data_IF_000626702109
#
_entry.id   IF_000626702109
#
_cell.length_a   1.000
_cell.length_b   1.000
_cell.length_c   1.000
_cell.angle_alpha   90.00
_cell.angle_beta   90.00
_cell.angle_gamma   90.00
#
_symmetry.space_group_name_H-M   'P 1'
#
loop_
_entity.id
_entity.type
_entity.pdbx_description
1 polymer ?
#
# COMPACT_ATOMS: atom_id res chain seq x y z
N UNK A 1 12.03 26.09 7.56
CA UNK A 1 13.58 24.96 8.30
C UNK A 1 13.25 23.33 8.40
N UNK A 2 11.81 23.28 8.05
CA UNK A 2 11.21 21.82 8.40
C UNK A 2 10.77 20.62 7.80
N UNK A 3 10.98 21.22 6.35
CA UNK A 3 10.72 20.48 5.15
C UNK A 3 11.74 19.96 4.67
N UNK A 4 12.68 19.74 5.00
CA UNK A 4 14.11 18.96 4.61
C UNK A 4 14.26 18.07 5.02
N UNK A 5 13.60 17.89 6.08
CA UNK A 5 13.72 16.48 7.14
C UNK A 5 13.40 15.23 6.41
N UNK A 6 12.21 15.22 5.96
CA UNK A 6 11.83 14.39 5.25
C UNK A 6 12.18 13.98 3.42
N UNK A 7 12.40 14.53 2.88
CA UNK A 7 13.43 14.50 1.97
C UNK A 7 14.42 13.74 2.20
N UNK A 8 15.15 13.90 3.34
CA UNK A 8 16.54 13.47 3.71
C UNK A 8 16.72 12.07 3.91
N UNK A 9 15.21 11.44 4.02
CA UNK A 9 14.81 10.52 4.67
C UNK A 9 15.05 9.37 3.34
N UNK A 10 14.09 10.24 2.56
CA UNK A 10 14.18 9.27 0.79
C UNK A 10 15.92 9.58 0.07
N UNK A 11 15.90 10.46 0.47
CA UNK A 11 17.50 10.78 -0.43
C UNK A 11 18.59 9.38 -0.19
N UNK A 12 18.36 9.24 1.32
CA UNK A 12 19.27 7.67 1.79
C UNK A 12 18.93 6.52 1.39
N UNK A 13 17.85 6.50 0.39
CA UNK A 13 17.62 5.30 -0.51
C UNK A 13 17.50 5.67 -1.80
N UNK A 14 17.97 6.86 -2.05
CA UNK A 14 17.40 7.18 -3.57
C UNK A 14 19.37 6.92 -4.52
N UNK A 15 20.61 7.30 -3.69
CA UNK A 15 21.70 7.01 -3.74
C UNK A 15 22.34 5.29 -3.53
N UNK A 16 20.94 4.64 -3.56
CA UNK A 16 20.98 2.88 -3.85
C UNK A 16 21.48 2.90 -5.61
N UNK A 17 22.68 2.71 -5.75
CA UNK A 17 22.38 2.87 -7.08
C UNK A 17 23.12 0.89 -7.39
N UNK A 18 21.76 0.02 -7.57
CA UNK A 18 22.26 -1.24 -7.78
C UNK A 18 20.83 -1.80 -8.83
N UNK A 19 21.99 -2.57 -9.27
CA UNK A 19 21.36 -3.62 -10.40
C UNK A 19 21.77 -4.91 -9.94
N UNK A 20 21.27 -5.98 -8.94
CA UNK A 20 21.06 -7.19 -8.62
C UNK A 20 19.86 -7.73 -8.12
N UNK A 21 19.92 -9.22 -8.11
CA UNK A 21 18.99 -10.02 -7.94
C UNK A 21 17.99 -9.78 -6.28
N UNK A 22 18.69 -9.35 -5.42
CA UNK A 22 18.84 -9.01 -3.90
C UNK A 22 18.40 -7.11 -3.64
N UNK A 23 18.74 -6.58 -4.13
CA UNK A 23 18.71 -5.04 -4.19
C UNK A 23 18.27 -4.37 -5.34
N UNK A 24 17.30 -3.89 -5.61
CA UNK A 24 16.57 -3.10 -7.35
C UNK A 24 15.71 -1.93 -6.68
N UNK A 25 16.38 -0.77 -7.70
CA UNK A 25 15.50 0.33 -7.67
C UNK A 25 14.70 0.14 -9.12
N UNK A 26 13.33 0.25 -9.31
CA UNK A 26 12.85 0.23 -10.16
C UNK A 26 12.02 1.96 -10.69
N UNK A 27 12.11 2.34 -11.22
CA UNK A 27 11.07 3.41 -11.83
C UNK A 27 10.01 3.17 -12.58
N UNK A 28 8.58 3.56 -12.07
CA UNK A 28 7.42 3.04 -12.78
C UNK A 28 6.44 4.26 -13.60
N UNK A 29 6.12 4.37 -14.68
CA UNK A 29 5.16 5.18 -15.24
C UNK A 29 3.77 5.07 -15.41
N UNK A 30 3.53 3.20 -14.55
CA UNK A 30 2.35 2.40 -15.14
C UNK A 30 2.03 2.21 -13.90
N UNK A 31 0.39 2.27 -13.44
CA UNK A 31 0.39 1.34 -11.76
C UNK A 31 0.18 0.11 -12.00
N UNK A 32 -0.07 -0.55 -12.86
CA UNK A 32 0.09 -1.70 -12.70
C UNK A 32 1.16 -3.31 -12.80
N UNK A 33 2.63 -2.16 -13.32
CA UNK A 33 3.73 -2.92 -13.37
C UNK A 33 4.17 -1.96 -11.83
N UNK A 34 3.79 -1.07 -11.38
CA UNK A 34 4.71 -0.07 -10.22
C UNK A 34 3.99 -1.64 -8.91
N UNK A 35 2.68 -1.78 -9.08
CA UNK A 35 2.46 -3.10 -7.92
C UNK A 35 3.01 -4.32 -8.14
N UNK A 36 3.35 -4.72 -9.40
CA UNK A 36 3.89 -5.88 -9.87
C UNK A 36 5.81 -5.51 -9.05
N UNK A 37 6.08 -4.98 -8.74
CA UNK A 37 7.59 -4.80 -8.29
C UNK A 37 7.55 -5.16 -6.86
N UNK A 38 6.20 -5.69 -6.12
CA UNK A 38 6.05 -5.98 -5.13
C UNK A 38 6.47 -7.35 -4.95
N UNK A 39 7.12 -8.20 -4.24
CA UNK A 39 7.19 -9.56 -4.07
C UNK A 39 7.30 -10.17 -2.39
N UNK A 40 6.07 -10.85 -3.02
CA UNK A 40 5.22 -11.73 -1.49
C UNK A 40 4.60 -10.69 -1.07
N UNK A 41 3.67 -9.61 -1.52
CA UNK A 41 2.77 -9.17 -1.30
C UNK A 41 1.61 -8.84 -2.51
N UNK A 42 0.61 -9.25 -2.86
CA UNK A 42 -0.36 -9.23 -3.40
C UNK A 42 -0.91 -7.95 -3.44
N UNK A 43 -1.08 -7.24 -5.10
CA UNK A 43 -1.54 -5.71 -4.74
C UNK A 43 -2.01 -5.62 -5.90
N UNK A 44 -3.28 -4.74 -5.75
CA UNK A 44 -4.12 -4.25 -6.48
C UNK A 44 -4.25 -2.77 -6.38
N UNK A 45 -3.97 -2.16 -7.16
CA UNK A 45 -3.84 -0.35 -7.01
C UNK A 45 -5.30 0.37 -8.02
N UNK A 46 -5.23 1.43 -7.20
CA UNK A 46 -6.03 2.14 -8.19
C UNK A 46 -5.52 3.90 -7.91
N UNK A 47 -5.51 4.35 -9.40
CA UNK A 47 -5.04 5.45 -9.04
C UNK A 47 -6.25 6.52 -8.41
N UNK A 48 -6.11 7.51 -7.45
CA UNK A 48 -6.66 8.07 -6.93
C UNK A 48 -6.90 10.08 -7.72
N UNK A 49 -5.87 10.27 -7.93
CA UNK A 49 -5.76 11.67 -8.45
C UNK A 49 -5.37 11.73 -9.80
N UNK A 50 -5.72 12.29 -10.48
CA UNK A 50 -5.69 12.75 -12.14
C UNK A 50 -3.58 13.30 -12.07
N UNK A 51 -3.50 12.52 -13.19
CA UNK A 51 -2.21 12.68 -14.53
C UNK A 51 -1.36 11.26 -14.81
N UNK A 52 -0.59 11.22 -15.57
CA UNK A 52 0.26 10.11 -15.45
C UNK A 52 0.88 9.79 -14.23
N UNK A 53 0.65 8.49 -14.42
CA UNK A 53 1.12 7.48 -13.30
C UNK A 53 2.68 7.83 -13.14
N UNK A 54 3.48 8.55 -12.09
CA UNK A 54 5.01 8.07 -11.61
C UNK A 54 4.92 7.76 -10.18
N UNK A 55 5.98 6.50 -10.02
CA UNK A 55 6.68 5.87 -9.17
C UNK A 55 7.92 5.64 -9.09
N UNK A 56 8.25 4.93 -7.81
CA UNK A 56 9.36 4.32 -7.98
C UNK A 56 9.07 3.09 -6.66
N UNK A 57 9.98 2.17 -6.94
CA UNK A 57 10.14 0.98 -5.52
C UNK A 57 11.80 1.01 -5.65
N UNK A 58 12.33 0.92 -4.11
CA UNK A 58 13.14 0.29 -3.93
C UNK A 58 13.24 -1.43 -3.23
N UNK A 59 13.65 -2.24 -3.83
CA UNK A 59 13.06 -3.22 -3.27
C UNK A 59 14.47 -4.32 -2.58
N UNK A 60 14.64 -4.62 -1.16
CA UNK A 60 15.50 -5.70 -0.66
C UNK A 60 14.86 -6.57 -0.24
N UNK A 61 15.77 -7.93 -0.64
CA UNK A 61 15.54 -9.61 -0.38
C UNK A 61 16.53 -10.10 0.36
N UNK A 62 16.57 -10.23 1.58
CA UNK A 62 17.41 -10.41 2.69
C UNK A 62 17.18 -11.93 3.17
N UNK A 63 17.37 -12.89 3.05
CA UNK A 63 16.54 -14.65 3.47
C UNK A 63 15.48 -14.58 3.12
N UNK A 64 14.57 -14.82 4.55
CA UNK A 64 13.64 -14.31 5.09
C UNK A 64 12.40 -13.55 5.19
N UNK A 65 13.30 -12.24 4.43
CA UNK A 65 12.92 -10.67 5.07
C UNK A 65 12.68 -10.09 3.47
N UNK A 66 11.74 -9.63 3.29
CA UNK A 66 11.73 -8.75 1.92
C UNK A 66 11.45 -7.17 2.54
N UNK A 67 11.97 -5.95 1.94
CA UNK A 67 12.00 -4.55 2.10
C UNK A 67 11.31 -3.99 0.90
N UNK A 68 10.53 -3.34 0.87
CA UNK A 68 10.25 -2.32 -0.31
C UNK A 68 9.75 -0.82 0.34
N UNK A 69 10.45 0.17 -0.33
CA UNK A 69 10.54 1.62 -0.18
C UNK A 69 9.69 1.98 -1.53
N UNK A 70 8.29 2.55 -0.93
CA UNK A 70 7.69 2.68 -2.48
C UNK A 70 7.12 4.01 -2.26
N UNK A 71 7.21 4.96 -3.52
CA UNK A 71 6.57 6.17 -3.59
C UNK A 71 6.09 6.37 -4.59
N UNK A 72 4.69 7.07 -4.89
CA UNK A 72 3.82 7.49 -6.07
C UNK A 72 4.15 9.03 -6.10
N UNK A 73 3.61 9.54 -6.97
CA UNK A 73 3.16 11.14 -7.44
C UNK A 73 1.78 11.12 -7.11
N UNK A 74 0.96 10.19 -7.78
CA UNK A 74 -0.16 10.03 -7.49
C UNK A 74 -0.84 9.76 -6.47
N UNK A 75 -1.65 10.39 -5.58
CA UNK A 75 -2.49 9.42 -4.60
C UNK A 75 -2.85 8.49 -5.08
N UNK A 76 -2.91 7.38 -4.61
CA UNK A 76 -3.59 5.86 -4.65
C UNK A 76 -3.95 5.02 -4.03
N UNK A 77 -4.70 4.28 -3.82
CA UNK A 77 -5.93 3.28 -2.52
C UNK A 77 -4.68 1.93 -3.40
N UNK A 78 -4.35 1.57 -2.73
CA UNK A 78 -3.87 -0.51 -2.81
C UNK A 78 -4.86 -0.83 -1.70
N UNK A 79 -5.36 -1.93 -2.09
CA UNK A 79 -5.66 -3.17 -2.12
C UNK A 79 -4.21 -4.19 -1.48
N UNK A 80 -3.87 -4.55 -0.56
CA UNK A 80 -2.79 -5.45 -0.10
C UNK A 80 -3.09 -6.90 0.58
N UNK A 81 -2.76 -7.34 0.26
CA UNK A 81 -3.11 -9.39 0.71
C UNK A 81 -1.45 -9.90 0.90
N UNK A 82 -1.25 -10.11 2.19
CA UNK A 82 0.21 -10.78 2.55
C UNK A 82 0.12 -12.14 1.97
N UNK A 83 0.91 -13.03 1.88
CA UNK A 83 1.27 -14.34 1.72
C UNK A 83 1.02 -15.16 3.53
N UNK A 84 0.34 -16.42 3.38
CA UNK A 84 -0.18 -17.38 4.29
C UNK A 84 1.01 -17.62 5.35
N UNK A 85 2.28 -17.39 5.12
CA UNK A 85 3.50 -17.51 5.77
C UNK A 85 4.17 -16.80 6.75
N UNK A 86 3.44 -15.20 6.07
CA UNK A 86 4.63 -13.95 6.26
C UNK A 86 3.62 -12.94 7.21
N UNK A 87 4.27 -12.16 8.27
CA UNK A 87 3.55 -10.62 8.33
C UNK A 87 3.90 -9.70 7.95
N UNK A 88 3.13 -8.71 7.71
CA UNK A 88 3.74 -7.27 6.91
C UNK A 88 3.51 -6.60 8.21
N UNK A 89 4.93 -5.26 7.83
CA UNK A 89 4.69 -4.61 8.66
C UNK A 89 4.91 -3.27 7.66
N UNK A 90 3.96 -2.17 7.95
CA UNK A 90 3.43 -1.03 7.12
C UNK A 90 4.01 0.14 8.07
N UNK A 91 4.87 1.43 7.73
CA UNK A 91 5.40 2.72 8.08
C UNK A 91 5.26 3.28 7.10
N UNK A 92 4.58 4.60 7.71
CA UNK A 92 4.89 6.04 6.74
C UNK A 92 6.05 6.66 6.80
N UNK A 93 7.03 7.05 5.96
CA UNK A 93 8.31 7.38 5.87
C UNK A 93 7.89 9.28 6.02
N UNK A 94 7.12 9.28 5.85
CA UNK A 94 6.77 10.90 5.87
C UNK A 94 6.94 11.50 7.55
N UNK A 95 7.53 12.13 7.49
CA UNK A 95 7.26 13.04 9.38
C UNK A 95 6.20 14.18 9.13
N UNK A 96 6.32 14.60 8.15
CA UNK A 96 5.41 16.17 7.63
C UNK A 96 3.95 15.86 7.49
N UNK A 97 3.68 14.37 7.09
CA UNK A 97 2.14 14.33 5.92
C UNK A 97 0.99 14.27 7.33
N UNK A 98 0.46 15.71 6.70
CA UNK A 98 -1.05 16.15 7.82
C UNK A 98 -2.10 15.19 7.50
N UNK A 99 -2.14 14.16 6.30
CA UNK A 99 -2.96 13.42 5.59
C UNK A 99 -2.77 11.93 6.36
N UNK A 100 -4.02 11.63 6.15
CA UNK A 100 -4.29 10.56 6.51
C UNK A 100 -3.84 9.36 5.44
N UNK A 101 -2.79 8.26 6.26
CA UNK A 101 -2.22 7.49 5.71
C UNK A 101 -2.58 6.17 5.98
N UNK A 102 -3.27 4.93 5.00
CA UNK A 102 -3.74 4.25 5.65
C UNK A 102 -5.08 4.38 6.53
N UNK A 103 -5.77 5.49 6.27
CA UNK A 103 -6.86 5.78 6.91
C UNK A 103 -6.21 6.29 8.67
N UNK A 104 -5.17 6.33 9.00
CA UNK A 104 -4.64 6.90 9.92
C UNK A 104 -3.64 8.25 9.93
N UNK A 105 -4.22 9.24 10.96
CA UNK A 105 -3.27 10.59 11.05
C UNK A 105 -1.53 10.27 12.01
N UNK A 106 -1.30 11.38 11.67
CA UNK A 106 0.32 10.90 12.56
C UNK A 106 1.33 10.07 11.75
N UNK A 107 1.26 10.56 10.15
CA UNK A 107 2.21 9.67 9.58
C UNK A 107 3.53 9.52 10.73
N UNK A 108 4.36 8.02 10.24
CA UNK A 108 5.86 8.23 10.98
C UNK A 108 5.23 8.01 12.54
N UNK A 109 4.67 7.65 13.11
CA UNK A 109 4.72 7.67 14.75
C UNK A 109 3.66 6.37 15.25
N UNK A 110 3.48 5.91 14.06
CA UNK A 110 3.08 4.34 14.05
C UNK A 110 3.53 2.70 13.03
N UNK A 111 3.23 1.93 13.49
CA UNK A 111 3.57 0.93 12.94
C UNK A 111 2.21 -0.05 12.54
N UNK A 112 1.97 -0.12 11.31
CA UNK A 112 0.99 -1.20 10.82
C UNK A 112 0.98 -2.72 10.55
N UNK A 113 1.01 -3.43 11.44
CA UNK A 113 1.03 -4.84 11.81
C UNK A 113 0.06 -5.71 10.93
N UNK A 114 -0.14 -6.60 9.84
CA UNK A 114 -0.91 -7.42 9.04
C UNK A 114 -0.47 -8.80 9.01
N UNK A 115 -1.00 -9.47 9.63
CA UNK A 115 -0.91 -11.14 9.89
C UNK A 115 -0.71 -11.85 9.21
N UNK A 116 -0.16 -12.91 8.80
CA UNK A 116 -0.52 -13.85 7.48
C UNK A 116 -1.37 -14.08 6.89
N UNK A 117 -1.98 -14.38 5.73
CA UNK A 117 -3.09 -13.80 5.23
C UNK A 117 -3.68 -13.12 5.27
N UNK A 118 -3.37 -11.77 5.40
CA UNK A 118 -4.12 -10.35 6.44
C UNK A 118 -4.37 -9.73 5.36
N UNK A 119 -5.99 -8.95 4.91
CA UNK A 119 -5.85 -8.18 3.64
C UNK A 119 -6.39 -6.67 4.24
N UNK A 120 -5.90 -5.89 3.73
CA UNK A 120 -6.03 -4.30 3.99
C UNK A 120 -6.08 -3.15 2.69
N UNK A 121 -7.11 -2.43 2.68
CA UNK A 121 -7.03 -1.08 2.32
C UNK A 121 -6.27 -0.33 2.47
N UNK A 122 -5.52 0.34 2.01
CA UNK A 122 -4.48 1.61 1.94
C UNK A 122 -4.65 2.66 1.21
N UNK A 123 -5.50 3.56 1.50
CA UNK A 123 -5.59 5.23 0.70
C UNK A 123 -3.89 5.45 1.22
N UNK A 124 -3.52 5.94 0.17
CA UNK A 124 -1.94 6.53 0.44
C UNK A 124 -1.89 8.19 -0.77
N UNK A 125 -2.09 9.17 0.07
CA UNK A 125 -1.42 10.59 -0.23
C UNK A 125 -0.32 10.74 -1.18
N UNK A 126 -0.22 11.61 -2.19
CA UNK A 126 0.65 12.15 -3.02
C UNK A 126 1.89 12.14 -2.54
N UNK A 127 3.17 12.01 -3.20
CA UNK A 127 4.43 12.16 -2.19
C UNK A 127 4.74 11.29 -0.88
N UNK A 128 3.89 10.28 -0.60
CA UNK A 128 3.64 9.66 0.51
C UNK A 128 5.14 8.18 0.46
N UNK A 129 5.77 8.48 0.89
CA UNK A 129 6.99 7.33 0.93
C UNK A 129 6.19 6.21 2.12
N UNK A 130 6.21 5.22 1.37
CA UNK A 130 6.05 3.97 2.69
C UNK A 130 6.84 2.91 2.42
N UNK A 131 7.67 2.36 4.10
CA UNK A 131 7.94 1.04 4.10
C UNK A 131 6.82 -0.16 4.12
N UNK A 132 7.56 -0.69 3.49
CA UNK A 132 6.53 -2.24 3.43
C UNK A 132 7.75 -3.35 3.81
N UNK A 133 7.63 -3.99 4.87
CA UNK A 133 8.20 -5.08 5.14
C UNK A 133 7.37 -6.72 5.42
N UNK A 134 7.34 -7.81 5.06
CA UNK A 134 7.59 -8.67 4.97
C UNK A 134 8.79 -9.61 5.87
N UNK A 135 7.74 -10.26 6.99
CA UNK A 135 9.01 -11.04 7.69
C UNK A 135 8.09 -12.37 7.86
N UNK A 136 8.98 -13.80 7.58
CA UNK A 136 8.45 -14.97 8.23
C UNK A 136 8.17 -14.78 8.95
N UNK A 137 6.74 -16.01 9.71
CA UNK A 137 5.87 -15.89 10.64
C UNK A 137 6.67 -16.75 11.76
N UNK A 138 7.16 -17.93 11.49
CA UNK A 138 8.00 -18.45 12.54
C UNK A 138 9.27 -18.10 12.68
N UNK A 139 9.93 -17.33 12.33
CA UNK A 139 11.11 -16.74 12.46
C UNK A 139 10.83 -15.90 13.50
N UNK A 140 10.10 -14.69 13.59
CA UNK A 140 9.58 -13.66 13.93
C UNK A 140 8.66 -14.58 15.64
N UNK A 141 8.08 -15.45 15.49
CA UNK A 141 7.18 -16.04 16.66
C UNK A 141 8.33 -17.06 17.28
N UNK A 142 9.27 -17.38 16.84
CA UNK A 142 10.16 -18.24 17.43
C UNK A 142 11.38 -17.65 17.57
N UNK A 143 11.40 -16.25 17.75
CA UNK A 143 12.98 -15.20 18.29
C UNK A 143 12.91 -15.27 19.64
N UNK A 144 13.71 -15.53 20.47
CA UNK A 144 13.98 -15.45 21.57
C UNK A 144 14.01 -14.51 22.15
N UNK A 145 14.26 -13.50 21.80
CA UNK A 145 13.78 -11.81 22.13
C UNK A 145 12.12 -11.52 21.95
N UNK A 146 11.54 -12.33 21.56
CA UNK A 146 9.52 -11.80 21.52
C UNK A 146 9.02 -12.68 22.54
N UNK A 147 8.68 -11.86 23.73
CA UNK A 147 8.06 -12.13 25.18
C UNK A 147 6.96 -12.65 24.72
N UNK A 148 6.41 -13.51 25.20
CA UNK A 148 5.14 -14.50 25.15
C UNK A 148 3.84 -13.52 25.02
N UNK A 149 3.65 -12.52 25.57
CA UNK A 149 2.38 -11.96 25.51
C UNK A 149 2.29 -10.90 23.99
N UNK A 150 3.66 -10.65 23.62
CA UNK A 150 3.48 -10.31 22.14
C UNK A 150 3.35 -11.25 21.21
N UNK A 151 4.50 -12.57 21.50
CA UNK A 151 3.98 -13.62 21.00
C UNK A 151 2.52 -13.90 20.24
N UNK A 152 2.10 -13.94 21.44
CA UNK A 152 0.07 -14.32 21.75
C UNK A 152 -0.62 -13.05 21.15
N UNK A 153 0.01 -11.60 21.28
CA UNK A 153 -0.58 -10.73 20.43
C UNK A 153 -0.51 -10.95 18.66
N UNK A 154 0.66 -11.30 18.31
CA UNK A 154 0.61 -11.45 17.30
C UNK A 154 0.43 -12.67 16.42
N UNK A 155 -0.27 -13.74 17.00
CA UNK A 155 -1.24 -14.84 17.08
C UNK A 155 -2.75 -14.80 16.48
N UNK A 156 -3.02 -13.45 17.50
CA UNK A 156 -4.55 -12.79 17.54
C UNK A 156 -4.92 -12.22 17.14
N UNK A 157 -4.10 -11.49 15.93
CA UNK A 157 -4.26 -10.10 15.09
C UNK A 157 -5.10 -10.41 14.35
N UNK A 158 -6.33 -9.45 13.73
CA UNK A 158 -6.93 -9.44 12.90
C UNK A 158 -6.37 -9.69 11.73
N UNK A 159 -7.30 -10.19 10.86
CA UNK A 159 -7.54 -10.39 9.19
C UNK A 159 -7.10 -8.71 8.53
N UNK A 160 -7.38 -8.17 8.96
CA UNK A 160 -7.39 -6.78 8.86
C UNK A 160 -6.10 -5.29 9.46
N UNK A 161 -5.44 -6.17 10.32
CA UNK A 161 -4.42 -5.77 10.92
C UNK A 161 -4.36 -4.98 11.92
N UNK A 162 -3.59 -4.21 12.68
CA UNK A 162 -3.56 -3.08 13.93
C UNK A 162 -2.46 -2.28 13.42
N UNK A 163 -2.96 -1.27 13.80
CA UNK A 163 -1.63 -0.59 13.97
C UNK A 163 -1.44 0.11 15.71
N UNK A 164 0.12 0.00 15.71
CA UNK A 164 0.68 0.33 16.50
C UNK A 164 1.53 1.84 17.38
N UNK A 165 0.81 2.34 17.96
CA UNK A 165 0.93 3.92 17.77
C UNK A 165 2.42 3.71 18.59
N UNK A 166 3.49 3.97 17.99
CA UNK A 166 5.34 4.15 18.66
C UNK A 166 6.03 4.50 17.70
N UNK A 167 6.59 5.57 18.60
CA UNK A 167 7.56 6.43 17.35
C UNK A 167 8.43 5.69 17.48
N UNK A 168 9.27 5.06 18.79
CA UNK A 168 10.60 4.20 18.68
C UNK A 168 10.57 3.39 18.13
N UNK A 169 9.38 2.39 18.06
CA UNK A 169 9.16 1.50 17.21
C UNK A 169 9.27 1.82 15.89
N UNK A 170 8.36 2.62 15.65
CA UNK A 170 8.71 2.82 13.83
C UNK A 170 9.96 3.19 13.44
N UNK A 171 10.71 4.21 14.39
CA UNK A 171 12.09 4.78 13.77
C UNK A 171 12.99 3.50 14.27
N UNK A 172 13.04 2.12 14.93
CA UNK A 172 13.78 1.14 14.88
C UNK A 172 13.69 0.13 13.45
N UNK A 173 12.53 -0.07 13.77
CA UNK A 173 11.81 -0.38 12.49
C UNK A 173 12.46 0.23 11.22
N UNK A 174 12.29 1.34 10.94
CA UNK A 174 12.86 2.04 9.61
C UNK A 174 14.59 1.97 9.53
N UNK A 175 15.22 2.32 10.71
CA UNK A 175 16.50 2.39 10.68
C UNK A 175 17.32 0.89 10.35
N UNK A 176 16.69 -0.67 10.81
CA UNK A 176 16.62 -1.56 10.67
C UNK A 176 17.07 -1.72 8.94
N UNK A 177 15.62 -1.09 8.72
CA UNK A 177 15.38 -1.64 7.11
C UNK A 177 16.20 -1.05 6.63
N UNK A 178 16.64 0.26 6.62
CA UNK A 178 18.04 1.23 6.02
C UNK A 178 19.74 0.24 5.87
N UNK A 179 19.67 -0.14 7.32
CA UNK A 179 20.61 -0.74 7.46
C UNK A 179 20.90 -1.65 6.43
N UNK A 180 19.52 -2.45 6.47
CA UNK A 180 19.94 -3.96 5.47
C UNK A 180 19.56 -3.70 4.13
N UNK A 181 19.22 -2.72 3.55
CA UNK A 181 19.47 -2.08 2.14
C UNK A 181 20.48 -1.48 1.77
N UNK A 182 21.32 -1.03 3.16
CA UNK A 182 22.87 -0.24 2.72
C UNK A 182 23.57 -1.80 2.86
N UNK A 183 23.26 -2.74 3.66
CA UNK A 183 24.22 -3.74 3.75
C UNK A 183 24.12 -4.97 2.37
N UNK A 184 23.08 -4.98 1.78
CA UNK A 184 22.63 -5.76 0.71
C UNK A 184 23.69 -5.93 -0.36
N UNK A 185 23.61 -4.44 -0.76
CA UNK A 185 25.22 -4.53 -1.48
C UNK A 185 26.18 -5.01 -0.99
N UNK A 186 26.96 -5.31 -0.28
CA UNK A 186 27.77 -5.50 0.35
C UNK A 186 27.74 -7.21 0.29
N UNK A 187 26.84 -7.59 0.87
CA UNK A 187 25.93 -9.37 0.89
C UNK A 187 26.43 -9.32 -0.55
N UNK A 188 25.66 -9.13 -1.37
CA UNK A 188 25.66 -9.39 -2.54
C UNK A 188 27.30 -9.38 -3.44
N UNK A 189 27.94 -8.59 -3.07
CA UNK A 189 29.09 -8.41 -4.01
C UNK A 189 30.36 -9.10 -3.09
N UNK A 190 29.76 -10.25 -2.04
CA UNK A 190 30.50 -10.91 -1.25
C UNK A 190 30.33 -12.52 -1.56
N UNK A 191 29.14 -12.44 -2.29
CA UNK A 191 27.85 -14.10 -2.50
C UNK A 191 28.22 -15.00 -1.22
N UNK A 192 27.92 -14.05 -0.21
CA UNK A 192 27.79 -14.98 1.20
C UNK A 192 26.76 -15.06 2.14
N UNK A 193 26.33 -16.35 1.32
CA UNK A 193 25.15 -16.85 2.02
C UNK A 193 24.98 -16.77 4.13
N UNK A 194 26.30 -16.99 4.52
CA UNK A 194 26.33 -16.52 5.92
C UNK A 194 25.73 -15.31 6.20
N UNK A 195 26.43 -14.70 5.66
CA UNK A 195 26.40 -12.98 6.14
C UNK A 195 24.93 -12.63 5.86
N UNK A 196 24.13 -12.86 4.94
CA UNK A 196 22.73 -12.58 4.61
C UNK A 196 21.91 -13.70 5.78
N UNK A 197 22.25 -14.46 6.45
CA UNK A 197 21.87 -15.30 7.44
C UNK A 197 21.95 -14.28 8.85
N UNK A 198 23.35 -14.00 9.03
CA UNK A 198 23.22 -13.30 10.19
C UNK A 198 22.93 -12.03 10.08
N UNK A 199 22.55 -10.98 8.56
CA UNK A 199 21.41 -10.22 8.87
C UNK A 199 20.49 -10.44 9.02
N UNK A 200 19.26 -11.17 8.56
CA UNK A 200 18.56 -11.42 8.95
C UNK A 200 18.10 -11.94 10.25
N UNK A 201 19.19 -12.92 10.81
CA UNK A 201 19.03 -12.75 12.75
C UNK A 201 18.76 -11.73 13.60
N UNK A 202 19.88 -10.96 12.82
CA UNK A 202 19.75 -9.65 13.75
C UNK A 202 18.52 -8.50 13.68
N UNK A 203 17.85 -9.10 12.51
CA UNK A 203 16.67 -7.90 11.93
C UNK A 203 15.49 -8.60 12.91
N UNK A 204 15.26 -10.12 12.65
CA UNK A 204 14.48 -10.38 13.41
C UNK A 204 14.61 -10.65 15.22
N UNK A 205 15.49 -10.21 15.71
CA UNK A 205 15.65 -10.33 16.77
C UNK A 205 15.20 -8.69 17.51
N UNK A 206 16.26 -7.81 16.76
CA UNK A 206 15.79 -6.30 16.67
C UNK A 206 14.32 -6.12 16.34
N UNK A 207 13.60 -6.36 15.62
CA UNK A 207 12.23 -6.02 15.58
C UNK A 207 11.34 -6.71 16.72
N UNK A 208 11.74 -8.50 16.74
CA UNK A 208 11.16 -9.16 18.17
C UNK A 208 11.39 -8.22 19.88
N UNK A 209 12.83 -7.66 19.82
CA UNK A 209 12.94 -6.69 20.80
C UNK A 209 12.31 -5.70 21.06
N UNK A 210 12.33 -5.15 20.00
CA UNK A 210 11.23 -3.65 19.78
C UNK A 210 9.89 -4.07 19.78
N UNK A 211 9.59 -4.95 19.49
CA UNK A 211 7.46 -5.14 19.85
C UNK A 211 7.77 -5.68 21.50
N UNK A 212 8.88 -6.60 22.15
CA UNK A 212 8.60 -6.89 23.52
C UNK A 212 9.12 -5.63 24.65
N UNK A 213 10.21 -4.76 24.15
CA UNK A 213 10.27 -3.26 25.30
C UNK A 213 8.91 -2.33 25.19
N UNK A 214 8.32 -2.42 23.97
CA UNK A 214 7.25 -1.80 23.92
C UNK A 214 5.84 -1.92 24.72
N UNK A 215 5.78 -3.29 24.89
CA UNK A 215 5.30 -3.92 25.44
C UNK A 215 5.57 -3.79 27.26
N UNK A 216 6.37 -4.10 27.73
CA UNK A 216 6.99 -4.38 28.70
C UNK A 216 6.50 -2.97 29.15
N UNK A 217 7.67 -1.60 28.29
CA UNK A 217 7.27 -0.13 29.35
C UNK A 217 6.05 0.27 29.27
N UNK A 218 4.89 -0.14 28.22
CA UNK A 218 3.30 0.24 28.71
C UNK A 218 2.25 -0.70 29.49
N UNK A 219 2.85 -2.11 29.46
CA UNK A 219 2.02 -3.38 29.88
C UNK A 219 0.84 -3.27 28.99
N UNK A 220 1.25 -3.35 27.66
CA UNK A 220 0.47 -3.09 26.37
C UNK A 220 0.94 -2.39 25.18
N UNK A 221 0.36 -2.68 24.12
CA UNK A 221 0.58 -2.28 22.99
C UNK A 221 -0.60 -0.44 23.34
N UNK A 222 -0.08 0.79 22.58
CA UNK A 222 -1.17 1.63 22.21
C UNK A 222 -1.35 1.48 21.04
N UNK A 223 -3.09 0.86 21.24
CA UNK A 223 -3.45 -0.06 19.34
C UNK A 223 -4.09 1.45 19.62
N UNK A 224 -4.36 2.15 17.92
CA UNK A 224 -4.63 2.94 17.47
C UNK A 224 -6.03 2.52 16.54
N UNK A 225 -6.83 3.03 16.86
CA UNK A 225 -8.74 2.01 16.64
C UNK A 225 -9.11 2.30 15.40
N UNK A 226 -9.41 1.63 14.79
CA UNK A 226 -10.15 2.47 13.42
C UNK A 226 -11.26 3.40 13.83
N UNK A 227 -11.30 4.72 13.01
CA UNK A 227 -12.07 5.85 13.12
C UNK A 227 -13.88 5.16 12.93
N UNK A 228 -14.21 5.67 13.15
CA UNK A 228 -16.00 5.43 12.74
C UNK A 228 -15.93 5.66 11.19
N UNK A 229 -15.72 6.84 11.06
CA UNK A 229 -15.48 7.52 9.63
C UNK A 229 -14.37 6.54 9.19
N UNK A 230 -13.12 5.50 9.18
CA UNK A 230 -12.71 4.58 8.50
C UNK A 230 -13.47 3.29 7.96
N UNK A 231 -14.21 3.41 8.74
CA UNK A 231 -15.03 2.09 9.01
C UNK A 231 -15.83 2.02 7.89
N UNK A 232 -16.72 3.13 7.98
CA UNK A 232 -17.89 3.58 6.84
C UNK A 232 -17.00 3.88 5.77
N UNK A 233 -16.01 4.44 5.41
CA UNK A 233 -15.33 4.91 4.09
C UNK A 233 -15.13 3.25 3.60
N UNK A 234 -14.30 2.09 4.64
CA UNK A 234 -14.55 0.94 3.84
C UNK A 234 -15.58 0.40 3.36
N UNK A 235 -16.77 0.39 3.94
CA UNK A 235 -17.76 -0.38 3.90
C UNK A 235 -18.48 -0.13 2.82
N UNK A 236 -18.63 1.55 2.49
CA UNK A 236 -19.52 2.17 1.47
C UNK A 236 -18.35 1.94 -0.09
N UNK A 237 -16.99 2.25 0.35
CA UNK A 237 -15.55 1.77 -0.99
C UNK A 237 -16.51 0.22 -1.62
N UNK A 238 -16.38 -0.72 -0.57
CA UNK A 238 -17.38 -1.71 -1.06
C UNK A 238 -18.12 -1.97 -1.95
N UNK A 239 -19.44 -1.49 -1.13
CA UNK A 239 -20.43 -1.49 -2.01
C UNK A 239 -20.27 -0.09 -3.39
N UNK A 240 -19.37 0.40 -3.57
CA UNK A 240 -19.21 1.60 -4.68
C UNK A 240 -18.39 0.74 -5.50
N UNK A 241 -17.43 -0.28 -5.36
CA UNK A 241 -17.11 -1.65 -6.25
C UNK A 241 -17.96 -1.90 -6.50
N UNK A 242 -19.25 -2.54 -6.09
CA UNK A 242 -19.90 -3.47 -6.59
C UNK A 242 -20.78 -3.10 -7.80
N UNK A 243 -20.51 -3.62 -8.59
CA UNK A 243 -21.08 -3.17 -9.88
C UNK A 243 -23.06 -3.09 -10.02
N UNK A 244 -23.70 -4.15 -9.73
CA UNK A 244 -24.91 -4.75 -9.89
C UNK A 244 -25.54 -3.78 -9.14
N UNK A 245 -25.20 -3.80 -7.38
CA UNK A 245 -25.84 -2.75 -6.31
C UNK A 245 -26.05 -1.34 -6.84
N UNK A 246 -24.95 -0.47 -7.61
CA UNK A 246 -25.18 0.37 -8.12
C UNK A 246 -25.71 1.06 -9.34
N UNK A 247 -26.17 0.46 -10.42
CA UNK A 247 -26.77 0.35 -11.57
C UNK A 247 -27.58 0.42 -11.33
N UNK A 248 -28.42 -0.70 -10.76
CA UNK A 248 -29.87 -1.15 -10.16
C UNK A 248 -30.86 0.06 -9.47
N UNK A 249 -30.07 1.44 -9.46
CA UNK A 249 -30.36 2.38 -8.02
C UNK A 249 -30.59 2.47 -7.04
N UNK A 250 -30.41 1.14 -6.92
CA UNK A 250 -30.56 0.78 -4.91
C UNK A 250 -29.23 1.25 -4.15
N UNK A 251 -28.08 1.69 -5.03
CA UNK A 251 -26.64 1.58 -4.18
C UNK A 251 -26.79 3.39 -3.21
N UNK A 252 -27.75 4.40 -3.81
CA UNK A 252 -27.95 5.44 -2.68
C UNK A 252 -29.01 5.04 -0.91
N UNK A 253 -29.76 3.88 -1.33
CA UNK A 253 -30.04 3.31 -0.67
C UNK A 253 -29.13 2.09 0.34
N UNK A 254 -29.03 1.85 -0.17
CA UNK A 254 -27.55 0.81 0.85
C UNK A 254 -26.33 2.11 1.18
N UNK A 255 -25.96 3.07 0.55
CA UNK A 255 -25.17 3.48 1.60
C UNK A 255 -25.87 4.81 2.31
N UNK A 256 -26.93 4.72 2.66
CA UNK A 256 -27.77 5.51 3.61
C UNK A 256 -28.07 4.69 4.71
N UNK A 257 -28.11 3.09 4.77
CA UNK A 257 -27.72 2.51 5.71
C UNK A 257 -26.29 2.42 6.01
N UNK A 258 -25.29 2.93 6.03
CA UNK A 258 -24.54 3.23 6.53
C UNK A 258 -23.92 4.98 7.39
N UNK A 259 -25.13 5.13 7.59
CA UNK A 259 -24.87 6.61 8.04
C UNK A 259 -25.73 8.10 7.10
N UNK A 260 -26.06 8.98 7.32
CA UNK A 260 -26.44 10.23 6.66
C UNK A 260 -25.81 10.25 5.64
N UNK A 261 -26.23 10.75 4.51
CA UNK A 261 -25.05 11.23 3.24
C UNK A 261 -24.50 12.09 4.04
N UNK A 262 -24.37 12.89 4.86
CA UNK A 262 -23.13 13.94 5.26
C UNK A 262 -22.14 13.46 5.91
N UNK A 263 -22.20 11.91 6.91
CA UNK A 263 -21.56 11.14 7.50
C UNK A 263 -20.72 10.15 6.16
N UNK A 264 -21.46 9.92 5.28
CA UNK A 264 -21.08 9.29 3.92
C UNK A 264 -19.35 10.28 3.74
N UNK A 265 -20.22 11.40 3.15
CA UNK A 265 -19.20 12.29 2.25
C UNK A 265 -17.86 12.70 3.02
N UNK A 266 -18.13 13.21 4.23
CA UNK A 266 -17.05 13.22 5.10
C UNK A 266 -16.53 12.25 5.30
N UNK A 267 -16.46 10.93 5.17
CA UNK A 267 -15.60 9.67 5.53
C UNK A 267 -14.79 9.51 4.25
N UNK A 268 -15.17 9.64 3.45
CA UNK A 268 -14.59 9.79 1.75
C UNK A 268 -13.80 11.16 1.75
N UNK A 269 -14.19 12.62 1.98
CA UNK A 269 -13.35 13.50 1.55
C UNK A 269 -12.21 13.12 2.79
N UNK A 270 -12.54 12.47 4.03
CA UNK A 270 -11.04 12.48 5.13
C UNK A 270 -10.31 11.44 4.41
N UNK A 271 -10.68 10.11 3.92
CA UNK A 271 -9.68 9.16 3.18
C UNK A 271 -9.63 9.22 2.10
N UNK A 272 -10.23 9.92 1.00
CA UNK A 272 -9.79 9.54 -0.51
C UNK A 272 -9.79 11.12 -0.77
N UNK A 273 -10.16 12.07 -0.37
CA UNK A 273 -10.30 13.44 -0.59
C UNK A 273 -11.09 14.47 -1.73
N UNK A 274 -11.96 12.94 -1.64
CA UNK A 274 -13.15 13.11 -2.61
C UNK A 274 -14.51 13.01 -2.07
N UNK A 275 -15.53 12.81 -2.94
CA UNK A 275 -16.88 12.47 -2.90
C UNK A 275 -17.68 11.08 -3.36
N UNK A 276 -18.00 9.96 -2.86
CA UNK A 276 -18.32 8.51 -2.92
C UNK A 276 -18.84 9.01 -4.32
N UNK A 277 -19.39 9.57 -5.47
CA UNK A 277 -19.87 9.81 -6.32
C UNK A 277 -18.54 9.78 -7.47
N UNK A 278 -17.19 10.54 -7.23
CA UNK A 278 -16.19 10.72 -7.98
C UNK A 278 -15.50 9.57 -7.44
N UNK A 279 -15.11 9.04 -6.38
CA UNK A 279 -14.79 7.59 -6.47
C UNK A 279 -15.32 6.23 -7.37
N UNK A 280 -16.58 6.56 -7.00
CA UNK A 280 -17.49 5.16 -7.98
C UNK A 280 -16.83 5.34 -9.22
N UNK A 281 -16.43 7.10 -9.82
CA UNK A 281 -16.26 6.90 -10.86
C UNK A 281 -14.75 6.56 -11.50
N UNK A 282 -14.13 6.93 -10.87
CA UNK A 282 -12.69 6.45 -10.48
C UNK A 282 -12.62 4.52 -10.74
N UNK A 283 -12.87 4.12 -9.23
CA UNK A 283 -13.57 3.01 -9.87
C UNK A 283 -13.61 2.51 -11.03
N UNK A 284 -14.58 2.87 -11.98
CA UNK A 284 -15.03 2.19 -12.98
C UNK A 284 -13.90 3.14 -14.34
N UNK A 285 -13.55 3.80 -13.81
CA UNK A 285 -12.26 4.29 -15.20
C UNK A 285 -11.28 3.19 -14.80
N UNK A 286 -10.71 2.98 -13.74
CA UNK A 286 -9.46 2.26 -13.25
C UNK A 286 -10.31 0.55 -13.59
N UNK A 287 -11.57 0.23 -13.75
CA UNK A 287 -11.60 -1.57 -14.43
C UNK A 287 -12.10 -0.99 -15.56
N UNK A 288 -12.13 0.25 -16.34
CA UNK A 288 -12.33 -0.27 -17.97
C UNK A 288 -10.70 -0.09 -18.16
N UNK A 289 -9.79 0.51 -17.38
CA UNK A 289 -8.21 0.71 -18.12
C UNK A 289 -8.49 -1.10 -17.85
N UNK A 290 -7.88 -1.37 -16.62
CA UNK A 290 -7.98 -3.04 -16.76
C UNK A 290 -8.26 -3.81 -17.45
N UNK A 291 -9.73 -4.06 -18.23
CA UNK A 291 -9.79 -4.83 -19.66
C UNK A 291 -9.78 -3.84 -20.69
N UNK A 292 -9.12 -2.98 -20.70
CA UNK A 292 -8.29 -2.38 -21.70
C UNK A 292 -6.62 -3.03 -22.43
N UNK A 293 -6.58 -3.41 -21.36
CA UNK A 293 -5.10 -4.05 -21.11
C UNK A 293 -5.09 -5.42 -20.79
N UNK A 294 -6.37 -5.87 -20.44
CA UNK A 294 -6.53 -7.68 -20.60
C UNK A 294 -6.80 -8.26 -22.48
N UNK A 295 -5.61 -9.43 -22.77
CA UNK A 295 -6.04 -9.46 -24.00
C UNK A 295 -7.50 -10.17 -24.20
N UNK A 296 -8.13 -10.89 -23.67
CA UNK A 296 -9.58 -11.52 -23.68
C UNK A 296 -10.47 -10.08 -24.34
N UNK A 297 -10.46 -9.08 -23.90
CA UNK A 297 -11.32 -7.84 -24.84
C UNK A 297 -10.32 -6.93 -25.27
N UNK A 298 -9.30 -7.46 -26.18
CA UNK A 298 -8.93 -6.63 -27.28
C UNK A 298 -9.77 -6.56 -28.47
N UNK A 299 -10.30 -7.56 -28.91
CA UNK A 299 -11.63 -7.05 -30.33
C UNK A 299 -12.51 -6.82 -29.75
N UNK A 300 -12.88 -6.06 -28.27
CA UNK A 300 -14.00 -5.62 -28.14
C UNK A 300 -13.87 -3.96 -28.20
N UNK A 301 -14.92 -3.05 -28.21
CA UNK A 301 -14.71 -1.78 -28.18
C UNK A 301 -14.95 -1.19 -27.35
N UNK A 302 -14.09 -0.29 -27.71
CA UNK A 302 -13.56 1.13 -26.46
C UNK A 302 -14.83 1.52 -25.90
N UNK A 303 -16.08 1.85 -26.71
CA UNK A 303 -17.35 2.36 -26.21
C UNK A 303 -18.02 0.88 -25.37
N UNK A 304 -17.70 -0.03 -25.94
CA UNK A 304 -18.25 -1.43 -25.43
C UNK A 304 -18.06 -1.79 -23.61
N UNK A 305 -16.26 -1.44 -23.45
CA UNK A 305 -16.11 -1.72 -22.29
C UNK A 305 -16.46 -0.32 -21.33
N UNK A 306 -16.50 0.64 -21.77
CA UNK A 306 -16.93 1.81 -20.82
C UNK A 306 -18.15 1.63 -20.45
N UNK A 307 -19.23 1.33 -21.40
CA UNK A 307 -20.34 0.89 -20.91
C UNK A 307 -20.86 -0.23 -20.15
N UNK A 308 -19.92 -1.18 -20.63
CA UNK A 308 -20.23 -2.48 -19.24
C UNK A 308 -19.19 -2.08 -18.00
N UNK A 309 -19.15 -0.72 -17.57
CA UNK A 309 -18.40 -0.14 -16.36
C UNK A 309 -19.56 0.72 -16.21
N UNK A 310 -20.58 1.06 -16.73
CA UNK A 310 -21.26 1.94 -16.47
C UNK A 310 -21.30 3.25 -16.93
N UNK A 311 -19.93 3.81 -17.50
CA UNK A 311 -19.58 4.84 -17.74
C UNK A 311 -20.36 5.44 -19.66
N UNK A 312 -21.17 6.13 -19.22
CA UNK A 312 -22.48 6.99 -20.61
C UNK A 312 -21.61 8.28 -20.61
N UNK A 313 -22.00 8.05 -22.08
CA UNK A 313 -21.26 9.32 -22.88
C UNK A 313 -19.87 9.74 -23.36
N UNK A 314 -19.75 8.72 -24.15
CA UNK A 314 -18.08 8.69 -24.97
C UNK A 314 -17.21 9.65 -24.84
N UNK A 315 -17.45 10.89 -24.92
CA UNK A 315 -17.22 12.55 -25.15
C UNK A 315 -16.64 12.73 -23.68
N UNK A 316 -17.23 12.71 -23.21
CA UNK A 316 -16.88 12.73 -21.55
C UNK A 316 -16.15 11.58 -20.73
N UNK A 317 -16.26 10.51 -21.21
CA UNK A 317 -15.26 8.94 -20.61
C UNK A 317 -13.83 9.71 -21.49
N UNK A 318 -13.87 9.43 -22.54
CA UNK A 318 -12.82 10.11 -23.48
C UNK A 318 -11.58 11.16 -22.61
N UNK A 319 -12.36 12.23 -22.11
CA UNK A 319 -11.67 13.71 -21.62
C UNK A 319 -11.51 13.22 -20.36
N UNK A 320 -12.52 12.42 -19.54
CA UNK A 320 -12.58 11.97 -17.84
C UNK A 320 -10.83 11.38 -18.13
N UNK A 321 -10.98 9.98 -19.05
CA UNK A 321 -9.58 9.02 -18.75
C UNK A 321 -8.27 9.79 -18.89
N UNK A 322 -8.72 10.95 -20.12
CA UNK A 322 -7.10 10.91 -19.99
C UNK A 322 -6.91 12.19 -19.58
N UNK A 323 -7.50 12.91 -18.72
CA UNK A 323 -7.19 14.02 -18.13
C UNK A 323 -6.79 12.63 -16.33
N UNK A 324 -7.37 11.96 -16.38
CA UNK A 324 -7.09 11.04 -15.05
C UNK A 324 -5.84 9.89 -15.16
N UNK A 325 -5.32 9.61 -16.27
CA UNK A 325 -4.62 8.85 -16.69
C UNK A 325 -2.85 9.59 -17.51
N UNK A 326 -3.54 10.97 -17.73
CA UNK A 326 -2.60 11.45 -18.76
C UNK A 326 -2.48 10.81 -20.36
N UNK A 327 -3.70 9.81 -20.49
CA UNK A 327 -3.42 8.71 -21.89
C UNK A 327 -4.41 9.07 -22.54
N UNK A 328 -4.94 8.15 -23.63
CA UNK A 328 -5.75 8.27 -24.56
C UNK A 328 -6.24 6.26 -24.04
N UNK A 329 -7.43 6.08 -23.95
CA UNK A 329 -7.67 4.60 -24.04
C UNK A 329 -7.10 3.86 -25.10
N UNK A 330 -7.49 4.52 -25.98
CA UNK A 330 -6.41 3.91 -27.21
C UNK A 330 -5.36 3.28 -27.28
N UNK A 331 -4.58 4.67 -26.55
CA UNK A 331 -3.39 4.51 -26.17
C UNK A 331 -2.62 3.30 -25.24
N UNK A 332 -3.86 3.60 -24.12
CA UNK A 332 -3.24 1.99 -23.33
C UNK A 332 -3.58 0.72 -23.87
N UNK A 333 -4.81 0.37 -24.82
CA UNK A 333 -5.00 -0.51 -25.33
C UNK A 333 -3.54 -0.72 -25.93
N UNK A 334 -3.19 0.17 -27.14
CA UNK A 334 -2.25 -0.51 -27.95
C UNK A 334 -0.82 -0.48 -27.45
N UNK A 335 -0.13 -0.12 -26.17
CA UNK A 335 0.66 -0.13 -25.44
C UNK A 335 0.18 -1.75 -25.11
N UNK A 336 -0.84 -2.02 -23.91
CA UNK A 336 -1.11 -3.64 -23.80
C UNK A 336 -0.37 -4.80 -25.05
N UNK A 337 -1.19 -4.02 -26.28
CA UNK A 337 -0.90 -5.22 -27.01
C UNK A 337 0.11 -5.52 -27.70
N UNK A 338 0.94 -4.55 -27.43
CA UNK A 338 2.92 -4.38 -27.81
C UNK A 338 3.45 -5.72 -26.65
N UNK A 339 2.99 -5.38 -25.59
CA UNK A 339 3.71 -5.94 -24.28
C UNK A 339 3.55 -7.39 -24.38
N UNK A 340 1.83 -7.91 -24.64
CA UNK A 340 1.88 -9.31 -24.96
C UNK A 340 1.79 -9.72 -26.77
#
# INVERSE_FOLDING_TARGET
MNELVGLNKLEKFEDLDVESSVLHKSDSNDLEHHASLFKGIELESIQLSPGAFEGSVVFAAVDRISIHVSESVQAIEQCMKVDQDKFLFCICLCDTCKETVFGVQGAGSWVYVLPPGGEAIAPTPTHCPVLLMTVQRDALLDSENLVPDVANWFKTLKKDGEFVSSLRLANRIQDDALMTLQSAKAILAANETKTAQIIHQAMISSIAAGFSLEWLEREGFAVIHRTPALDRFLKARHLLADRDLYQGGDGDDELSKLGSKRSVEQAFSEHVKMGPRSYARIVRLHNARRKLREERFFNESIGNIAAQEGLRHRSRITANYSKHYGALQSATRRTAKRRN
#
